data_IF_718661957910
#
_entry.id   IF_718661957910
#
_cell.length_a   1.000
_cell.length_b   1.000
_cell.length_c   1.000
_cell.angle_alpha   90.00
_cell.angle_beta   90.00
_cell.angle_gamma   90.00
#
_symmetry.space_group_name_H-M   'P 1'
#
loop_
_entity.id
_entity.type
_entity.pdbx_description
1 polymer ?
#
# COMPACT_ATOMS: atom_id res chain seq x y z
N UNK A 1 -16.57 -11.62 6.84
CA UNK A 1 -15.11 -11.62 6.76
C UNK A 1 -14.50 -10.54 6.87
N UNK A 2 -13.18 -10.69 7.40
CA UNK A 2 -12.40 -9.83 7.80
C UNK A 2 -10.73 -9.56 6.79
N UNK A 3 -11.36 -8.64 5.90
CA UNK A 3 -10.00 -8.48 5.01
C UNK A 3 -9.19 -7.46 5.21
N UNK A 4 -7.77 -7.41 5.48
CA UNK A 4 -7.08 -6.50 6.06
C UNK A 4 -6.08 -6.17 4.54
N UNK A 5 -6.53 -5.30 3.92
CA UNK A 5 -5.76 -4.95 2.68
C UNK A 5 -4.58 -4.30 2.73
N UNK A 6 -4.03 -3.62 4.12
CA UNK A 6 -2.52 -3.28 4.28
C UNK A 6 -2.13 -3.56 5.39
N UNK A 7 -1.59 -4.32 4.97
CA UNK A 7 -0.35 -4.53 5.92
C UNK A 7 1.59 -5.02 4.89
N UNK A 8 2.34 -5.26 6.16
CA UNK A 8 3.59 -5.54 5.88
C UNK A 8 4.36 -6.54 6.59
N UNK A 9 5.41 -7.33 5.48
CA UNK A 9 5.91 -8.46 6.30
C UNK A 9 7.19 -8.24 7.02
N UNK A 10 7.68 -8.85 7.97
CA UNK A 10 8.93 -8.63 8.73
C UNK A 10 9.68 -9.65 8.23
N UNK A 11 10.49 -8.56 7.35
CA UNK A 11 11.87 -9.46 6.97
C UNK A 11 12.83 -10.15 7.73
N UNK A 12 13.03 -11.99 7.20
CA UNK A 12 14.09 -13.01 8.05
C UNK A 12 15.16 -12.08 8.42
N UNK A 13 15.94 -11.92 9.88
CA UNK A 13 17.15 -11.45 9.85
C UNK A 13 18.24 -11.63 8.25
N UNK A 14 18.16 -13.02 7.82
CA UNK A 14 19.00 -13.61 6.32
C UNK A 14 18.93 -12.02 5.37
N UNK A 15 17.80 -12.00 5.36
CA UNK A 15 17.23 -10.75 4.33
C UNK A 15 17.88 -9.65 4.54
N UNK A 16 18.09 -9.23 5.81
CA UNK A 16 18.66 -7.96 6.37
C UNK A 16 19.78 -8.06 6.38
N UNK A 17 20.55 -8.93 6.47
CA UNK A 17 22.25 -9.30 6.21
C UNK A 17 21.87 -9.15 4.69
N UNK A 18 21.72 -9.89 4.17
CA UNK A 18 21.33 -9.72 2.26
C UNK A 18 21.63 -7.79 1.69
N UNK A 19 20.73 -7.16 2.32
CA UNK A 19 20.42 -6.02 2.26
C UNK A 19 22.27 -5.24 2.22
N UNK A 20 22.53 -5.73 3.75
CA UNK A 20 23.85 -4.80 4.15
C UNK A 20 24.90 -4.95 2.86
N UNK A 21 25.11 -6.49 2.21
CA UNK A 21 26.00 -6.87 1.75
C UNK A 21 25.36 -6.20 0.14
N UNK A 22 24.21 -5.90 -0.24
CA UNK A 22 23.99 -5.71 -1.57
C UNK A 22 24.12 -4.04 -1.81
N UNK A 23 23.93 -3.14 -0.41
CA UNK A 23 24.13 -1.68 -0.87
C UNK A 23 25.50 -1.57 -0.75
N UNK A 24 26.42 -2.47 0.42
CA UNK A 24 27.54 -2.37 0.45
C UNK A 24 28.68 -3.06 -0.59
N UNK A 25 28.20 -3.76 -1.34
CA UNK A 25 28.38 -4.54 -3.06
C UNK A 25 28.08 -3.73 -4.29
N UNK A 26 27.41 -2.39 -3.97
CA UNK A 26 26.69 -1.52 -4.81
C UNK A 26 25.90 -2.75 -5.99
N UNK A 27 25.00 -3.29 -5.76
CA UNK A 27 24.36 -4.27 -6.63
C UNK A 27 24.90 -5.11 -6.37
N UNK A 28 26.40 -5.92 -6.06
CA UNK A 28 26.62 -6.68 -6.53
C UNK A 28 27.15 -8.08 -5.34
N UNK A 29 26.04 -8.54 -4.60
CA UNK A 29 26.42 -9.17 -3.29
C UNK A 29 27.36 -10.39 -3.96
N UNK A 30 27.82 -10.54 -2.66
CA UNK A 30 29.27 -12.01 -2.59
C UNK A 30 27.90 -13.09 -2.36
N UNK A 31 26.94 -13.23 -1.67
CA UNK A 31 26.16 -14.45 -1.49
C UNK A 31 25.04 -14.59 -1.72
N UNK A 32 24.74 -15.61 -2.35
CA UNK A 32 22.95 -15.24 -2.34
C UNK A 32 22.29 -15.89 -0.78
N UNK A 33 21.10 -15.23 -0.63
CA UNK A 33 20.93 -15.32 0.60
C UNK A 33 20.38 -16.50 0.92
N UNK A 34 20.67 -17.48 1.45
CA UNK A 34 20.01 -18.83 1.86
C UNK A 34 18.65 -19.00 2.72
N UNK A 35 17.93 -18.42 3.15
CA UNK A 35 16.48 -18.55 4.15
C UNK A 35 15.63 -19.52 4.27
N UNK A 36 16.18 -20.07 5.39
CA UNK A 36 15.81 -21.35 5.66
C UNK A 36 14.20 -21.51 5.82
N UNK A 37 13.67 -22.38 5.09
CA UNK A 37 11.98 -22.71 5.38
C UNK A 37 11.27 -22.35 6.92
N UNK A 38 12.20 -22.49 7.70
CA UNK A 38 12.24 -22.55 9.24
C UNK A 38 11.85 -20.92 9.72
N UNK A 39 12.71 -20.70 9.18
CA UNK A 39 12.53 -18.72 9.26
C UNK A 39 11.44 -18.14 8.26
N UNK A 40 11.01 -18.39 7.11
CA UNK A 40 10.01 -17.78 6.69
C UNK A 40 8.29 -18.46 7.01
N UNK A 41 8.87 -19.67 7.51
CA UNK A 41 7.32 -20.38 8.63
C UNK A 41 7.07 -19.87 9.85
N UNK A 42 8.34 -19.23 10.66
CA UNK A 42 8.08 -18.20 11.74
C UNK A 42 7.81 -17.41 11.93
N UNK A 43 8.10 -16.41 10.66
CA UNK A 43 7.76 -15.25 10.27
C UNK A 43 6.12 -15.82 9.36
N UNK A 44 5.68 -16.28 9.10
CA UNK A 44 4.30 -16.37 9.06
C UNK A 44 3.50 -16.68 10.03
N UNK A 45 3.80 -17.63 10.88
CA UNK A 45 3.06 -17.75 12.03
C UNK A 45 2.79 -16.64 13.07
N UNK A 46 3.86 -15.59 12.97
CA UNK A 46 3.74 -15.12 13.98
C UNK A 46 2.71 -14.00 13.87
N UNK A 47 2.82 -13.81 12.49
CA UNK A 47 1.67 -12.53 11.73
C UNK A 47 0.40 -13.41 12.29
N UNK A 48 0.29 -15.02 11.80
CA UNK A 48 -1.35 -15.33 12.17
C UNK A 48 -1.78 -14.98 13.71
N UNK A 49 -0.57 -15.42 14.39
CA UNK A 49 -1.16 -15.02 15.51
C UNK A 49 -1.67 -13.77 15.80
N UNK A 50 -0.35 -12.71 15.38
CA UNK A 50 -1.67 -11.26 15.47
C UNK A 50 -2.68 -11.26 14.47
N UNK A 51 -2.89 -11.66 13.51
CA UNK A 51 -4.13 -11.95 12.92
C UNK A 51 -5.37 -12.01 13.64
N UNK A 52 -5.06 -13.49 14.53
CA UNK A 52 -5.82 -14.29 15.29
C UNK A 52 -6.40 -13.12 16.42
N UNK A 53 -5.56 -12.64 16.87
CA UNK A 53 -5.75 -12.12 18.17
C UNK A 53 -6.75 -10.64 17.82
N UNK A 54 -6.53 -10.17 16.75
CA UNK A 54 -7.34 -8.85 16.51
C UNK A 54 -8.54 -9.40 15.04
N UNK A 55 -8.91 -10.81 15.06
CA UNK A 55 -9.98 -11.62 14.15
C UNK A 55 -10.42 -11.01 12.84
N UNK A 56 -8.85 -10.64 12.36
CA UNK A 56 -8.80 -10.86 10.93
C UNK A 56 -8.51 -12.11 10.26
N UNK A 57 -9.34 -12.28 9.42
CA UNK A 57 -9.61 -13.67 8.41
C UNK A 57 -8.42 -13.57 6.86
N UNK A 58 -7.78 -12.24 6.47
CA UNK A 58 -7.26 -12.30 5.52
C UNK A 58 -6.09 -11.09 5.48
N UNK A 59 -4.57 -11.25 5.33
CA UNK A 59 -4.29 -9.94 5.26
C UNK A 59 -3.58 -10.20 4.00
N UNK A 60 -3.39 -8.58 3.39
CA UNK A 60 -2.49 -8.29 1.81
C UNK A 60 -0.83 -7.87 2.62
N UNK A 61 -0.01 -8.80 2.25
CA UNK A 61 1.24 -8.28 2.81
C UNK A 61 2.23 -7.72 1.54
N UNK A 62 2.79 -6.80 2.14
CA UNK A 62 3.82 -6.08 0.98
C UNK A 62 4.83 -6.34 1.51
N UNK A 63 6.61 -6.10 0.67
CA UNK A 63 7.56 -4.98 1.39
C UNK A 63 7.31 -4.10 2.49
N UNK A 64 8.23 -4.01 3.55
CA UNK A 64 7.92 -2.38 4.07
C UNK A 64 8.49 -1.43 3.58
N UNK A 65 7.67 -0.41 3.49
CA UNK A 65 7.98 1.00 2.29
C UNK A 65 9.44 1.28 2.58
N UNK A 66 9.66 1.79 3.91
CA UNK A 66 10.73 2.57 4.47
C UNK A 66 12.35 1.38 4.08
N UNK A 67 11.73 0.11 3.71
CA UNK A 67 13.07 -0.20 3.67
C UNK A 67 13.35 -0.65 1.87
N UNK A 68 12.48 -0.43 0.65
CA UNK A 68 12.21 -0.60 -0.27
C UNK A 68 13.63 0.30 -1.20
N UNK A 69 14.77 1.02 -0.51
CA UNK A 69 15.92 1.38 -1.24
C UNK A 69 16.03 2.12 -2.75
N UNK A 70 14.72 2.74 -2.88
CA UNK A 70 14.25 3.70 -3.90
C UNK A 70 15.72 4.66 -4.27
N UNK A 71 16.08 5.13 -3.30
CA UNK A 71 17.36 6.05 -3.33
C UNK A 71 18.38 5.46 -3.31
N UNK A 72 18.71 4.62 -3.50
CA UNK A 72 19.96 3.85 -3.12
C UNK A 72 20.81 3.60 -4.46
N UNK A 73 21.78 4.12 -4.48
CA UNK A 73 22.91 3.86 -5.54
C UNK A 73 23.55 2.46 -6.00
N UNK A 74 23.75 2.24 -7.17
CA UNK A 74 22.56 2.20 -8.00
C UNK A 74 21.12 1.65 -8.30
N UNK A 75 20.79 1.74 -9.30
CA UNK A 75 19.48 1.33 -9.88
C UNK A 75 18.98 -0.16 -9.41
N UNK A 76 19.96 -1.12 -9.65
CA UNK A 76 20.50 -2.61 -9.70
C UNK A 76 20.24 -2.96 -7.94
N UNK A 77 20.41 -1.89 -7.31
CA UNK A 77 20.18 -2.25 -6.08
C UNK A 77 19.02 -2.65 -5.00
N UNK A 78 18.08 -1.33 -5.61
CA UNK A 78 16.71 -1.87 -5.66
C UNK A 78 16.25 -2.91 -6.55
N UNK A 79 16.32 -2.92 -7.88
CA UNK A 79 16.00 -4.08 -8.27
C UNK A 79 15.87 -5.39 -8.04
N UNK A 80 17.34 -5.77 -7.57
CA UNK A 80 17.66 -7.04 -6.96
C UNK A 80 16.92 -7.20 -5.32
N UNK A 81 16.98 -5.92 -4.90
CA UNK A 81 15.95 -5.93 -3.28
C UNK A 81 14.36 -6.23 -3.26
N UNK A 82 13.91 -5.64 -4.54
CA UNK A 82 12.49 -5.21 -4.69
C UNK A 82 11.84 -6.97 -5.26
N UNK A 83 12.48 -8.06 -5.77
CA UNK A 83 12.95 -8.81 -6.51
C UNK A 83 12.83 -9.66 -5.06
N UNK A 84 13.99 -9.80 -4.06
CA UNK A 84 14.53 -10.45 -3.37
C UNK A 84 12.90 -10.74 -2.18
N UNK A 85 12.46 -9.65 -1.56
CA UNK A 85 11.01 -9.13 -0.66
C UNK A 85 10.19 -9.54 -1.37
N UNK A 86 9.62 -9.40 -2.66
CA UNK A 86 8.93 -10.27 -3.30
C UNK A 86 8.69 -11.93 -3.34
N UNK A 87 9.71 -12.39 -3.55
CA UNK A 87 10.15 -13.69 -3.85
C UNK A 87 10.09 -14.53 -2.02
N UNK A 88 10.71 -13.98 -0.96
CA UNK A 88 10.47 -14.01 0.33
C UNK A 88 8.97 -13.62 0.66
N UNK A 89 7.79 -12.80 0.71
CA UNK A 89 6.56 -12.55 0.61
C UNK A 89 5.93 -14.11 -0.17
N UNK A 90 6.24 -14.50 -1.63
CA UNK A 90 5.52 -15.47 -1.88
C UNK A 90 5.70 -16.55 -1.14
N UNK A 91 6.73 -16.98 -0.62
CA UNK A 91 7.00 -18.20 0.12
C UNK A 91 5.98 -18.48 1.74
N UNK A 92 6.20 -16.94 1.80
CA UNK A 92 5.08 -16.40 3.45
C UNK A 92 3.51 -16.95 2.72
N UNK A 93 3.18 -16.27 1.49
CA UNK A 93 1.84 -17.02 1.59
C UNK A 93 1.98 -18.43 0.93
N UNK A 94 3.35 -19.12 1.12
CA UNK A 94 2.62 -20.24 0.14
C UNK A 94 2.39 -20.92 1.85
N UNK A 95 2.79 -20.38 3.08
CA UNK A 95 3.20 -21.28 4.17
C UNK A 95 1.46 -21.21 5.11
N UNK A 96 0.51 -20.27 4.55
CA UNK A 96 -0.95 -20.15 4.95
C UNK A 96 -1.72 -19.50 3.30
N UNK A 97 -1.69 -20.06 2.43
CA UNK A 97 -2.39 -19.49 1.54
C UNK A 97 -3.88 -19.01 1.88
N UNK A 98 -4.57 -19.15 2.49
CA UNK A 98 -6.09 -19.08 2.55
C UNK A 98 -6.13 -17.56 3.93
N UNK A 99 -4.67 -17.30 4.61
CA UNK A 99 -4.85 -16.35 5.52
C UNK A 99 -4.13 -15.36 4.64
N UNK A 100 -3.29 -15.44 3.38
CA UNK A 100 -2.27 -14.03 2.88
C UNK A 100 -2.74 -14.05 1.55
N UNK A 101 -2.42 -12.61 0.94
CA UNK A 101 -2.46 -12.18 -0.19
C UNK A 101 -0.90 -11.50 -0.31
N UNK A 102 -0.37 -11.89 -1.87
CA UNK A 102 0.84 -10.85 -1.77
C UNK A 102 0.58 -9.44 -2.26
N UNK A 103 1.41 -8.70 -2.30
CA UNK A 103 1.36 -7.19 -2.77
C UNK A 103 2.94 -7.13 -3.23
N UNK A 104 3.60 -6.19 -4.13
CA UNK A 104 4.32 -6.32 -5.26
C UNK A 104 5.13 -5.47 -4.80
N UNK A 105 6.12 -5.21 -3.85
CA UNK A 105 7.17 -4.18 -3.82
C UNK A 105 7.73 -4.08 -5.09
N UNK A 106 7.85 -2.47 -6.09
CA UNK A 106 8.47 -2.50 -7.33
C UNK A 106 9.31 -1.85 -6.93
N UNK A 107 10.77 -2.37 -8.21
CA UNK A 107 11.84 -1.69 -8.15
C UNK A 107 11.77 0.00 -8.73
N UNK A 108 10.94 0.81 -7.93
CA UNK A 108 11.35 2.34 -8.53
C UNK A 108 12.44 2.47 -8.23
N UNK A 109 13.21 3.57 -8.98
CA UNK A 109 14.22 4.30 -8.95
C UNK A 109 14.03 5.58 -9.13
N UNK A 110 14.51 6.71 -8.38
CA UNK A 110 14.67 8.39 -8.64
C UNK A 110 13.67 8.46 -9.78
N UNK A 111 14.86 8.83 -11.25
CA UNK A 111 14.09 9.36 -12.04
C UNK A 111 13.91 8.62 -13.20
N UNK A 112 14.15 6.87 -13.15
CA UNK A 112 13.51 6.44 -14.05
C UNK A 112 12.28 5.89 -14.31
N UNK A 113 11.58 6.34 -15.37
CA UNK A 113 10.31 5.82 -15.91
C UNK A 113 10.12 4.30 -15.64
N UNK A 114 8.63 4.35 -14.66
CA UNK A 114 8.79 2.80 -14.11
C UNK A 114 8.32 2.33 -15.60
N UNK A 115 8.68 1.97 -16.67
CA UNK A 115 8.25 1.59 -18.04
C UNK A 115 8.86 0.13 -18.36
N UNK A 116 9.90 -0.09 -17.78
CA UNK A 116 11.01 -1.38 -17.78
C UNK A 116 11.01 -2.12 -16.78
N UNK A 117 11.85 -1.44 -15.57
CA UNK A 117 12.12 -2.56 -14.55
C UNK A 117 10.20 -2.93 -13.72
N UNK A 118 10.03 -1.60 -13.16
CA UNK A 118 8.86 -1.93 -12.51
C UNK A 118 7.12 -2.80 -13.35
N UNK A 119 7.57 -2.42 -14.62
CA UNK A 119 6.37 -3.21 -14.85
C UNK A 119 6.69 -4.89 -15.07
N UNK A 120 8.08 -4.88 -15.66
CA UNK A 120 8.96 -6.38 -15.56
C UNK A 120 8.22 -7.28 -14.47
N UNK A 121 8.97 -6.85 -13.29
CA UNK A 121 8.71 -7.10 -12.29
C UNK A 121 6.86 -7.16 -11.45
N UNK A 122 6.46 -6.24 -11.58
CA UNK A 122 4.90 -6.65 -11.51
C UNK A 122 4.26 -7.50 -12.49
N UNK A 123 4.52 -7.83 -13.79
CA UNK A 123 4.51 -8.73 -14.38
C UNK A 123 4.99 -10.06 -13.85
N UNK A 124 5.62 -9.94 -13.37
CA UNK A 124 6.46 -11.57 -12.70
C UNK A 124 5.63 -11.69 -11.32
N UNK A 125 5.78 -10.66 -10.54
CA UNK A 125 4.62 -11.12 -9.27
C UNK A 125 3.23 -11.30 -9.37
N UNK A 126 2.75 -11.11 -10.33
CA UNK A 126 1.09 -11.09 -10.83
C UNK A 126 0.83 -12.68 -11.56
N UNK A 127 1.66 -12.98 -12.51
CA UNK A 127 1.82 -14.03 -13.58
C UNK A 127 2.73 -15.27 -12.78
N UNK A 128 3.58 -15.07 -11.78
CA UNK A 128 4.35 -16.60 -11.44
C UNK A 128 4.30 -16.33 -10.08
N UNK A 129 4.00 -15.35 -9.41
CA UNK A 129 4.04 -15.40 -7.99
C UNK A 129 2.49 -15.34 -7.29
N UNK A 130 1.41 -15.04 -8.48
CA UNK A 130 0.09 -14.72 -7.66
C UNK A 130 -0.28 -13.78 -7.06
N UNK A 131 0.31 -12.56 -7.38
CA UNK A 131 0.20 -11.31 -6.38
C UNK A 131 -0.83 -10.78 -6.65
N UNK A 132 -1.39 -9.75 -5.87
CA UNK A 132 -2.83 -9.20 -6.33
C UNK A 132 -3.05 -7.69 -6.01
N UNK A 133 -1.78 -7.39 -6.26
CA UNK A 133 -1.50 -5.66 -6.38
C UNK A 133 -0.10 -5.58 -6.01
N UNK A 134 0.08 -4.27 -6.23
CA UNK A 134 1.28 -3.50 -5.88
C UNK A 134 1.60 -2.38 -5.27
N UNK A 135 2.49 -1.97 -4.72
CA UNK A 135 3.19 -0.61 -3.69
C UNK A 135 3.20 0.41 -4.73
N UNK A 136 2.89 1.52 -4.64
CA UNK A 136 3.45 2.93 -5.44
C UNK A 136 3.92 4.08 -4.47
N UNK A 137 5.32 3.79 -4.72
CA UNK A 137 5.98 5.21 -3.98
C UNK A 137 6.12 6.63 -4.84
N UNK A 138 5.51 7.72 -4.44
CA UNK A 138 5.32 8.48 -4.90
C UNK A 138 6.18 9.51 -5.04
N UNK A 139 7.32 9.14 -4.56
CA UNK A 139 8.64 9.87 -3.98
C UNK A 139 10.12 8.78 -4.38
N UNK A 140 10.12 8.18 -4.82
CA UNK A 140 11.42 7.50 -5.17
C UNK A 140 12.64 7.80 -5.16
N UNK A 141 12.59 9.10 -4.82
CA UNK A 141 14.18 9.78 -4.57
C UNK A 141 14.33 9.58 -2.49
N UNK A 142 13.12 9.89 -1.98
CA UNK A 142 12.78 9.85 -0.73
C UNK A 142 13.38 10.82 0.15
N UNK A 143 13.51 12.05 -0.92
CA UNK A 143 13.76 13.44 -0.52
C UNK A 143 15.29 13.89 -0.96
N UNK A 144 15.70 12.64 -0.76
CA UNK A 144 17.21 13.20 -1.26
C UNK A 144 17.88 14.06 -2.68
N UNK A 145 16.75 13.76 -3.90
CA UNK A 145 16.87 14.49 -4.65
C UNK A 145 16.04 15.42 -5.19
N UNK A 146 15.79 15.96 -6.43
CA UNK A 146 14.66 16.37 -6.96
C UNK A 146 13.52 15.27 -7.11
N UNK A 147 12.38 15.07 -6.97
CA UNK A 147 11.45 14.32 -7.38
C UNK A 147 11.07 14.01 -8.72
N UNK A 148 10.19 13.00 -9.39
CA UNK A 148 10.11 12.72 -10.34
C UNK A 148 8.72 13.78 -10.68
N UNK A 149 8.35 13.63 -11.43
CA UNK A 149 6.83 13.87 -12.04
C UNK A 149 5.95 13.18 -10.87
N UNK A 150 4.79 14.33 -10.60
CA UNK A 150 3.74 13.20 -9.55
C UNK A 150 3.51 12.78 -10.15
N UNK A 151 2.32 11.46 -9.83
CA UNK A 151 1.57 10.78 -9.95
C UNK A 151 0.27 10.70 -11.63
N UNK A 152 -0.24 11.80 -11.34
CA UNK A 152 -0.72 12.31 -12.38
C UNK A 152 -0.13 12.86 -14.00
N UNK A 153 1.13 12.40 -13.87
CA UNK A 153 1.64 12.71 -14.98
C UNK A 153 2.49 11.42 -16.03
N UNK A 154 2.39 11.69 -17.28
CA UNK A 154 2.80 10.70 -18.35
C UNK A 154 3.59 9.51 -17.94
N UNK A 155 4.84 10.29 -17.05
CA UNK A 155 5.45 9.41 -17.03
C UNK A 155 5.61 8.05 -15.96
N UNK A 156 4.51 8.19 -15.63
CA UNK A 156 3.75 7.00 -14.77
C UNK A 156 2.63 5.99 -15.61
N UNK A 157 2.38 6.67 -16.91
CA UNK A 157 1.55 5.80 -17.53
C UNK A 157 1.92 4.60 -18.19
N UNK A 158 3.28 3.83 -18.17
CA UNK A 158 3.46 2.64 -19.04
C UNK A 158 3.20 1.57 -17.40
N UNK A 159 3.45 2.71 -16.34
CA UNK A 159 3.14 1.07 -14.97
C UNK A 159 1.30 0.83 -14.81
N UNK A 160 0.08 2.22 -14.76
CA UNK A 160 -0.92 2.36 -15.14
C UNK A 160 -1.51 1.42 -15.96
N UNK A 161 -0.90 1.41 -17.51
CA UNK A 161 -1.38 0.52 -18.26
C UNK A 161 -1.33 -1.04 -17.92
N UNK A 162 -0.46 -1.60 -17.58
CA UNK A 162 0.19 -2.36 -17.20
C UNK A 162 -0.43 -3.32 -16.02
N UNK A 163 -0.92 -2.07 -14.70
CA UNK A 163 -1.83 -2.66 -13.99
C UNK A 163 -3.16 -2.47 -14.03
N UNK A 164 -3.56 -1.26 -15.54
CA UNK A 164 -5.23 -1.93 -16.11
C UNK A 164 -5.11 -3.41 -16.66
N UNK A 165 -4.34 -3.48 -17.56
CA UNK A 165 -3.75 -5.08 -18.24
C UNK A 165 -4.17 -6.41 -17.47
N UNK A 166 -3.61 -6.05 -16.16
CA UNK A 166 -3.30 -6.89 -15.42
C UNK A 166 -4.81 -7.44 -14.79
N UNK A 167 -5.58 -6.61 -14.31
CA UNK A 167 -6.33 -5.91 -13.44
C UNK A 167 -6.14 -6.52 -11.91
N UNK A 168 -5.06 -5.60 -11.53
CA UNK A 168 -4.56 -5.36 -9.83
C UNK A 168 -4.45 -3.82 -9.90
N UNK A 169 -5.16 -3.39 -8.44
CA UNK A 169 -4.65 -2.17 -7.97
C UNK A 169 -3.12 -1.96 -7.60
N UNK A 170 -3.25 -0.41 -7.34
CA UNK A 170 -1.69 0.18 -6.84
C UNK A 170 -2.36 0.52 -5.34
N UNK A 171 -1.35 0.23 -4.02
CA UNK A 171 -1.72 0.87 -3.50
C UNK A 171 -0.62 2.24 -3.35
N UNK A 172 -0.69 3.68 -3.49
CA UNK A 172 0.44 4.34 -3.04
C UNK A 172 0.67 4.63 -1.28
N UNK A 173 1.96 3.87 -1.16
CA UNK A 173 2.34 4.42 0.30
C UNK A 173 3.90 4.99 -0.17
N UNK A 174 3.97 5.97 0.83
CA UNK A 174 5.61 6.47 0.59
C UNK A 174 6.36 5.42 1.28
N UNK A 175 7.57 5.65 1.01
CA UNK A 175 8.70 5.24 1.48
C UNK A 175 9.72 5.83 2.49
N UNK A 176 10.73 6.11 3.08
CA UNK A 176 11.40 6.81 3.74
C UNK A 176 12.09 7.73 3.35
N UNK A 177 12.49 8.14 4.15
CA UNK A 177 13.06 10.16 4.07
C UNK A 177 14.33 10.26 4.64
N UNK A 178 15.26 10.77 3.49
CA UNK A 178 16.72 10.87 3.43
C UNK A 178 16.35 12.74 4.20
N UNK A 179 15.47 13.64 4.27
CA UNK A 179 15.43 14.60 4.52
C UNK A 179 15.40 15.21 5.78
N UNK A 180 15.96 15.59 6.99
CA UNK A 180 16.10 15.91 8.16
C UNK A 180 14.96 16.91 8.35
N UNK A 181 13.90 17.40 7.47
CA UNK A 181 13.12 18.63 7.47
C UNK A 181 11.77 17.58 8.30
N UNK A 182 11.81 16.35 7.85
CA UNK A 182 10.44 15.44 7.48
C UNK A 182 10.72 14.33 8.64
N UNK A 183 9.70 14.00 9.94
CA UNK A 183 9.61 13.22 10.40
C UNK A 183 9.05 11.86 9.62
N UNK A 184 9.79 10.85 10.05
CA UNK A 184 9.19 9.38 9.19
C UNK A 184 7.58 9.15 9.13
N UNK A 185 6.85 9.74 9.95
CA UNK A 185 4.93 9.80 9.65
C UNK A 185 4.87 11.26 8.95
N UNK A 186 5.25 11.69 9.15
CA UNK A 186 5.05 13.30 8.56
C UNK A 186 5.23 13.13 6.93
N UNK A 187 6.28 12.46 6.45
CA UNK A 187 6.90 12.16 5.09
C UNK A 187 5.75 11.30 4.43
N UNK A 188 4.73 10.26 5.21
CA UNK A 188 4.12 9.80 4.28
C UNK A 188 2.86 10.43 4.09
N UNK A 189 2.20 11.11 5.13
CA UNK A 189 1.24 12.17 4.94
C UNK A 189 1.06 12.76 3.68
N UNK A 190 2.11 13.43 3.98
CA UNK A 190 2.74 14.17 2.90
C UNK A 190 2.69 14.14 1.53
N UNK A 191 3.68 13.07 1.19
CA UNK A 191 3.45 12.37 -0.47
C UNK A 191 2.09 11.83 -0.46
N UNK A 192 1.50 11.24 0.23
CA UNK A 192 0.01 10.66 -0.22
C UNK A 192 -0.74 12.06 -0.53
N UNK A 193 -0.89 13.06 0.18
CA UNK A 193 -1.56 13.97 -0.20
C UNK A 193 -1.39 14.61 -1.79
N UNK A 194 0.48 14.61 -1.56
CA UNK A 194 0.45 14.96 -3.05
C UNK A 194 0.40 14.47 -4.38
N UNK A 195 0.37 13.07 -4.05
CA UNK A 195 -0.02 12.17 -4.67
C UNK A 195 -1.37 12.17 -5.42
N UNK A 196 -2.62 11.80 -4.39
CA UNK A 196 -4.06 12.48 -4.88
C UNK A 196 -3.85 13.48 -5.35
N UNK A 197 -3.56 14.85 -4.72
CA UNK A 197 -4.00 16.17 -5.97
C UNK A 197 -3.33 16.14 -6.99
N UNK A 198 -1.88 15.22 -7.37
CA UNK A 198 -1.66 15.16 -8.49
C UNK A 198 -1.71 14.55 -9.88
N UNK A 199 -2.81 13.11 -8.74
CA UNK A 199 -3.67 12.38 -10.20
C UNK A 199 -4.75 12.94 -10.31
N UNK A 200 -5.30 13.74 -9.44
CA UNK A 200 -6.42 14.22 -9.83
C UNK A 200 -6.75 15.65 -10.41
N UNK A 201 -5.24 16.36 -10.61
CA UNK A 201 -4.98 17.36 -11.56
C UNK A 201 -4.44 16.70 -12.90
N UNK A 202 -4.47 15.63 -13.42
CA UNK A 202 -4.21 15.09 -14.31
C UNK A 202 -5.44 14.55 -15.16
N UNK A 203 -5.14 13.83 -16.55
CA UNK A 203 -6.22 13.36 -17.21
C UNK A 203 -6.03 11.48 -16.82
N UNK A 204 -5.38 10.87 -15.88
CA UNK A 204 -5.07 9.80 -15.34
C UNK A 204 -6.19 8.79 -15.68
N UNK A 205 -7.64 9.16 -15.09
CA UNK A 205 -8.31 8.32 -14.88
C UNK A 205 -9.43 8.41 -15.88
N UNK A 206 -8.64 9.35 -16.93
CA UNK A 206 -10.15 9.33 -18.07
C UNK A 206 -9.13 8.73 -19.37
N UNK A 207 -7.72 8.49 -19.27
CA UNK A 207 -6.77 7.58 -19.83
C UNK A 207 -6.90 5.92 -19.51
N UNK A 208 -7.16 5.88 -17.98
CA UNK A 208 -6.89 4.74 -17.95
C UNK A 208 -8.14 4.32 -16.96
N UNK A 209 -9.21 4.16 -17.36
CA UNK A 209 -11.15 4.66 -17.13
C UNK A 209 -11.34 3.31 -15.81
N UNK A 210 -10.10 2.00 -15.66
CA UNK A 210 -10.42 0.73 -15.26
C UNK A 210 -9.26 0.43 -13.87
N UNK A 211 -8.22 1.57 -13.82
CA UNK A 211 -7.53 2.27 -13.07
C UNK A 211 -7.40 1.80 -11.65
N UNK A 212 -7.34 1.13 -11.20
CA UNK A 212 -7.40 0.79 -9.14
C UNK A 212 -6.62 1.68 -8.76
N UNK A 213 -6.54 2.45 -8.17
CA UNK A 213 -5.73 3.09 -6.76
C UNK A 213 -6.28 3.11 -5.39
N UNK A 214 -5.73 2.46 -4.56
CA UNK A 214 -5.92 2.58 -3.36
C UNK A 214 -4.68 3.48 -2.70
N UNK A 215 -5.22 4.67 -1.79
CA UNK A 215 -4.35 5.48 -0.77
C UNK A 215 -3.95 5.02 0.52
N UNK A 216 -2.87 4.90 1.05
CA UNK A 216 -2.77 4.45 2.15
C UNK A 216 -2.76 5.70 3.35
N UNK A 217 -3.02 4.86 4.63
CA UNK A 217 -3.17 6.18 5.47
C UNK A 217 -4.53 7.36 5.29
N UNK A 218 -5.59 6.86 5.21
CA UNK A 218 -6.54 7.40 4.77
C UNK A 218 -6.83 8.57 3.77
N UNK A 219 -5.62 8.76 3.20
CA UNK A 219 -5.29 9.49 2.15
C UNK A 219 -4.72 11.05 2.65
N UNK A 220 -3.81 10.65 3.63
CA UNK A 220 -3.23 11.74 4.50
C UNK A 220 -4.16 12.76 5.00
N UNK A 221 -3.73 14.43 4.38
CA UNK A 221 -4.43 15.29 5.18
C UNK A 221 -5.69 15.72 4.06
N UNK A 222 -5.94 14.92 2.78
CA UNK A 222 -7.23 15.38 1.99
C UNK A 222 -8.41 15.58 2.71
N UNK A 223 -8.78 14.46 3.43
CA UNK A 223 -10.07 14.85 3.97
C UNK A 223 -10.41 15.37 4.70
N UNK A 224 -8.97 15.86 5.68
CA UNK A 224 -9.29 16.61 6.32
C UNK A 224 -9.48 18.57 5.51
N UNK A 225 -8.83 18.71 4.55
CA UNK A 225 -8.79 19.60 4.17
C UNK A 225 -9.47 20.00 3.10
N UNK A 226 -10.73 19.52 3.02
CA UNK A 226 -11.78 19.43 1.18
C UNK A 226 -12.24 20.56 1.04
N UNK A 227 -12.45 21.11 2.05
CA UNK A 227 -13.42 23.16 1.97
C UNK A 227 -12.01 24.16 1.16
N UNK A 228 -10.78 23.54 1.39
CA UNK A 228 -9.63 24.07 0.66
C UNK A 228 -9.61 23.69 -0.78
N UNK A 229 -9.62 21.87 -1.11
CA UNK A 229 -9.21 21.67 -2.23
C UNK A 229 -10.63 21.78 -3.23
N UNK A 230 -12.04 21.81 -2.80
CA UNK A 230 -13.07 22.42 -3.57
C UNK A 230 -12.70 23.70 -3.84
N UNK A 231 -12.65 24.88 -2.92
CA UNK A 231 -12.41 26.11 -3.68
C UNK A 231 -11.12 26.04 -4.95
N UNK A 232 -10.12 24.99 -4.65
CA UNK A 232 -8.89 24.82 -5.84
C UNK A 232 -9.58 24.64 -6.85
N UNK A 233 -10.40 23.59 -6.85
CA UNK A 233 -10.63 22.55 -8.24
C UNK A 233 -11.77 23.59 -8.53
N UNK A 234 -12.88 24.40 -8.08
CA UNK A 234 -13.73 25.47 -8.91
C UNK A 234 -12.18 26.17 -9.59
N UNK A 235 -11.38 27.13 -8.91
CA UNK A 235 -10.71 28.02 -9.46
C UNK A 235 -9.71 27.56 -10.70
N UNK A 236 -9.61 26.49 -10.25
CA UNK A 236 -8.91 26.06 -12.23
C UNK A 236 -9.94 25.25 -12.97
N UNK A 237 -11.17 25.76 -12.82
CA UNK A 237 -12.21 25.66 -13.83
C UNK A 237 -12.35 24.05 -14.18
N UNK A 238 -12.16 23.42 -12.80
CA UNK A 238 -11.96 21.50 -13.59
C UNK A 238 -13.73 21.35 -13.56
N UNK A 239 -13.89 20.03 -15.04
CA UNK A 239 -15.50 19.83 -15.02
C UNK A 239 -16.17 19.40 -13.95
N UNK A 240 -15.26 18.13 -12.82
CA UNK A 240 -16.22 17.59 -12.40
C UNK A 240 -15.22 18.19 -10.99
N UNK A 241 -16.62 18.28 -9.90
CA UNK A 241 -16.37 18.58 -8.36
C UNK A 241 -15.15 17.72 -7.56
N UNK A 242 -14.17 18.09 -7.27
CA UNK A 242 -13.52 17.87 -6.33
C UNK A 242 -14.20 16.27 -5.61
N UNK A 243 -15.13 16.20 -5.20
CA UNK A 243 -15.76 15.10 -4.22
C UNK A 243 -15.93 14.00 -5.64
N UNK A 244 -16.48 14.91 -6.76
CA UNK A 244 -16.17 13.35 -7.30
C UNK A 244 -15.02 12.82 -8.34
N UNK A 245 -14.23 13.74 -8.02
CA UNK A 245 -13.14 12.91 -8.49
C UNK A 245 -12.41 12.35 -7.70
N UNK A 246 -12.87 12.51 -6.14
CA UNK A 246 -11.92 11.69 -4.83
C UNK A 246 -12.64 10.64 -4.92
N UNK A 247 -13.81 10.07 -5.39
CA UNK A 247 -14.49 9.07 -5.22
C UNK A 247 -14.23 8.01 -6.51
N UNK A 248 -12.82 8.65 -7.27
CA UNK A 248 -12.41 7.54 -8.17
C UNK A 248 -11.00 7.00 -7.77
N UNK A 249 -10.88 7.58 -6.03
CA UNK A 249 -9.60 7.15 -5.71
C UNK A 249 -10.20 5.75 -4.35
N UNK A 250 -9.71 5.21 -4.14
CA UNK A 250 -9.84 4.28 -2.48
C UNK A 250 -9.59 4.61 -1.66
N UNK A 251 -9.30 4.15 -0.36
CA UNK A 251 -8.70 4.86 0.86
C UNK A 251 -8.59 3.68 1.49
N UNK A 252 -7.75 3.41 2.71
CA UNK A 252 -7.49 2.00 3.58
C UNK A 252 -7.87 2.90 5.04
N UNK A 253 -8.26 2.32 6.25
CA UNK A 253 -8.65 2.65 7.11
C UNK A 253 -7.56 3.18 8.39
N UNK A 254 -6.47 3.11 7.78
CA UNK A 254 -4.85 3.11 8.16
C UNK A 254 -4.39 4.29 9.28
N UNK A 255 -5.27 4.98 9.95
CA UNK A 255 -5.34 6.36 10.48
C UNK A 255 -5.41 6.51 12.18
N UNK A 256 -5.80 5.48 12.79
CA UNK A 256 -6.00 5.09 13.83
C UNK A 256 -6.72 5.62 15.31
N UNK A 257 -7.73 6.33 14.52
CA UNK A 257 -9.06 7.71 15.03
C UNK A 257 -10.31 7.02 14.57
N UNK A 258 -11.20 6.93 15.36
CA UNK A 258 -12.36 7.33 14.99
C UNK A 258 -13.18 8.12 14.56
N UNK A 259 -12.89 9.69 15.17
CA UNK A 259 -12.97 10.94 14.38
C UNK A 259 -12.47 10.96 12.89
N UNK A 260 -11.39 10.81 12.96
CA UNK A 260 -10.93 10.42 11.39
C UNK A 260 -11.39 9.84 10.54
N UNK A 261 -11.89 8.15 10.80
CA UNK A 261 -12.12 7.61 9.93
C UNK A 261 -13.87 8.16 9.47
N UNK A 262 -14.82 8.69 11.02
CA UNK A 262 -15.93 9.14 10.60
C UNK A 262 -15.87 10.16 9.38
N UNK A 263 -14.77 11.05 9.79
CA UNK A 263 -14.77 12.31 8.06
C UNK A 263 -14.23 11.76 7.24
N UNK A 264 -13.41 10.90 7.02
CA UNK A 264 -12.69 9.37 5.88
C UNK A 264 -14.24 9.14 5.11
N UNK A 265 -14.99 8.34 5.90
CA UNK A 265 -16.04 7.52 5.38
C UNK A 265 -17.29 8.80 4.93
N UNK A 266 -17.20 10.37 5.45
CA UNK A 266 -18.12 11.04 4.88
C UNK A 266 -17.63 11.78 3.52
N UNK A 267 -16.79 11.82 3.66
CA UNK A 267 -15.78 12.85 2.52
C UNK A 267 -15.44 11.56 1.38
N UNK A 268 -15.10 10.74 1.43
CA UNK A 268 -14.93 9.75 0.28
C UNK A 268 -16.54 9.01 -0.15
N UNK A 269 -16.96 8.48 0.92
CA UNK A 269 -18.00 7.40 0.88
C UNK A 269 -17.41 5.85 1.39
N UNK A 270 -18.76 5.36 2.02
CA UNK A 270 -18.52 3.85 2.28
C UNK A 270 -17.66 2.81 1.17
N UNK A 271 -18.30 3.15 0.07
CA UNK A 271 -18.01 2.34 -0.78
C UNK A 271 -16.34 2.25 -1.28
N UNK A 272 -16.04 3.26 -1.26
CA UNK A 272 -14.42 4.04 -1.64
C UNK A 272 -13.08 3.67 -0.39
N UNK A 273 -13.68 3.13 1.03
CA UNK A 273 -12.70 2.86 1.99
C UNK A 273 -12.71 1.28 2.40
N UNK A 274 -11.72 0.59 1.98
CA UNK A 274 -11.00 -0.58 2.69
C UNK A 274 -10.82 -0.35 3.78
N UNK A 275 -10.60 -1.97 4.54
CA UNK A 275 -10.06 -2.05 5.89
C UNK A 275 -8.78 -2.36 5.53
N UNK A 276 -7.76 -1.25 5.95
CA UNK A 276 -6.63 -1.69 6.27
C UNK A 276 -5.75 -1.20 8.00
N UNK A 277 -4.89 -2.01 7.74
CA UNK A 277 -4.54 -1.81 9.56
C UNK A 277 -3.20 -1.47 9.66
N UNK A 278 -2.29 -1.74 9.04
CA UNK A 278 -0.78 -2.03 8.47
C UNK A 278 0.21 -2.78 9.95
N UNK A 279 -1.21 -3.67 10.45
CA UNK A 279 -0.56 -4.35 11.80
C UNK A 279 0.28 -5.62 11.45
N UNK A 280 1.50 -5.50 11.89
CA UNK A 280 2.06 -5.04 12.83
C UNK A 280 2.81 -3.86 12.43
N UNK A 281 2.52 -2.73 12.22
CA UNK A 281 3.29 -1.15 12.15
C UNK A 281 3.35 -0.72 13.07
N UNK A 282 3.72 0.68 12.64
CA UNK A 282 3.85 2.15 13.58
C UNK A 282 2.71 1.99 14.23
N UNK A 283 1.62 1.92 14.47
CA UNK A 283 0.65 1.74 15.16
C UNK A 283 0.30 0.71 16.35
N UNK A 284 1.30 -0.05 16.24
CA UNK A 284 1.27 -1.46 17.16
C UNK A 284 1.96 -0.45 18.65
N UNK A 285 1.55 0.37 18.78
CA UNK A 285 1.90 1.14 20.11
C UNK A 285 0.90 0.93 20.77
N UNK A 286 0.74 0.54 22.12
CA UNK A 286 -0.59 0.91 23.11
C UNK A 286 -0.85 1.89 23.79
N UNK A 287 -2.10 2.09 23.32
CA UNK A 287 -2.98 3.31 23.70
C UNK A 287 -3.46 3.40 25.65
N UNK A 288 -2.30 4.77 26.02
CA UNK A 288 -3.17 4.18 27.76
C UNK A 288 -4.61 4.43 28.16
N UNK A 289 -5.39 4.90 26.72
CA UNK A 289 -6.80 4.96 27.36
C UNK A 289 -7.64 3.87 27.56
N UNK A 290 -7.36 3.27 26.02
CA UNK A 290 -8.14 1.90 25.64
C UNK A 290 -7.43 1.03 25.81
N UNK A 291 -5.79 1.03 26.45
CA UNK A 291 -5.53 -0.38 26.60
C UNK A 291 -5.15 -1.14 25.79
N UNK A 292 -5.67 -0.48 24.35
CA UNK A 292 -5.24 -1.44 22.95
C UNK A 292 -4.40 -0.95 22.10
N UNK A 293 -3.84 -2.05 21.36
CA UNK A 293 -2.83 -0.95 20.20
C UNK A 293 -3.60 -0.28 19.14
N UNK A 294 -3.04 0.70 19.06
CA UNK A 294 -3.85 2.26 18.03
C UNK A 294 -4.97 1.02 16.96
N UNK A 295 -3.41 0.46 16.02
CA UNK A 295 -3.98 -0.21 14.93
C UNK A 295 -4.85 -1.94 14.67
N UNK A 296 -5.49 -2.02 16.12
CA UNK A 296 -6.40 -2.52 16.50
C UNK A 296 -7.79 -2.20 16.08
N UNK A 297 -7.50 -1.88 14.25
CA UNK A 297 -8.88 -0.80 13.70
C UNK A 297 -10.26 -1.76 13.76
N UNK A 298 -10.24 -2.85 13.87
CA UNK A 298 -11.80 -3.64 13.94
C UNK A 298 -12.57 -2.81 14.90
N UNK A 299 -12.60 -3.03 15.98
CA UNK A 299 -13.36 -2.20 17.26
C UNK A 299 -13.72 -0.74 17.20
N UNK A 300 -13.05 0.30 16.86
CA UNK A 300 -12.89 1.25 15.56
C UNK A 300 -13.86 1.47 14.98
N UNK A 301 -13.79 0.29 13.97
CA UNK A 301 -15.00 0.73 13.14
C UNK A 301 -16.49 0.17 13.34
N UNK A 302 -16.48 -1.03 13.93
CA UNK A 302 -17.37 -1.33 15.39
C UNK A 302 -18.17 -0.46 15.67
N UNK A 303 -17.70 0.85 16.22
CA UNK A 303 -18.20 1.57 17.56
C UNK A 303 -18.40 2.87 16.72
N UNK A 304 -18.41 2.98 15.26
CA UNK A 304 -19.41 3.91 14.46
C UNK A 304 -20.75 3.84 14.29
N UNK A 305 -21.42 4.19 15.17
CA UNK A 305 -22.38 3.93 15.58
C UNK A 305 -24.13 4.63 14.02
N UNK A 306 -23.16 5.04 13.43
CA UNK A 306 -24.09 5.55 12.33
C UNK A 306 -24.03 4.88 10.94
N UNK A 307 -23.39 3.51 11.07
CA UNK A 307 -22.82 2.33 10.01
C UNK A 307 -23.80 1.33 10.39
N UNK A 308 -24.88 1.36 9.21
CA UNK A 308 -25.46 0.00 9.13
C UNK A 308 -24.45 -0.99 9.12
N UNK A 309 -25.37 -2.61 9.32
CA UNK A 309 -24.68 -3.68 8.85
C UNK A 309 -23.64 -4.06 7.79
N UNK A 310 -24.62 -3.31 6.61
CA UNK A 310 -24.16 -3.41 5.03
C UNK A 310 -22.42 -2.87 4.73
N UNK A 311 -23.15 -1.64 5.44
CA UNK A 311 -21.65 -0.34 5.30
C UNK A 311 -20.83 -1.27 5.97
N UNK A 312 -20.70 -2.30 7.34
CA UNK A 312 -19.76 -2.37 7.74
C UNK A 312 -18.76 -3.70 7.07
N UNK A 313 -20.17 -4.33 6.49
CA UNK A 313 -19.98 -5.64 5.50
C UNK A 313 -18.69 -5.18 4.42
N UNK A 314 -19.64 -4.00 3.72
CA UNK A 314 -18.93 -3.04 2.36
C UNK A 314 -17.22 -2.51 2.89
N UNK A 315 -17.22 -2.23 4.50
CA UNK A 315 -15.51 -1.91 4.48
C UNK A 315 -14.95 -2.71 4.94
N UNK A 316 -15.51 -4.21 5.67
CA UNK A 316 -14.44 -5.26 6.09
C UNK A 316 -14.32 -6.43 4.92
N UNK A 317 -15.20 -6.40 4.01
CA UNK A 317 -14.71 -7.24 2.76
C UNK A 317 -15.19 -7.07 1.38
N UNK A 318 -16.58 -6.51 1.04
CA UNK A 318 -16.78 -6.26 -0.11
C UNK A 318 -15.98 -5.14 -1.11
N UNK A 319 -15.69 -3.92 -0.31
CA UNK A 319 -14.83 -3.32 -1.18
C UNK A 319 -13.78 -4.22 -1.53
N UNK A 320 -13.28 -4.92 -0.66
CA UNK A 320 -11.86 -5.18 -0.99
C UNK A 320 -12.19 -6.03 -2.40
N UNK A 321 -13.16 -6.94 -2.52
CA UNK A 321 -13.21 -8.05 -3.31
C UNK A 321 -13.46 -7.32 -4.37
N UNK A 322 -14.45 -5.80 -4.63
CA UNK A 322 -14.77 -5.41 -5.76
C UNK A 322 -12.75 -4.44 -6.03
N UNK A 323 -11.98 -4.14 -5.01
CA UNK A 323 -11.25 -3.52 -5.62
C UNK A 323 -9.73 -4.72 -6.09
N UNK A 324 -9.82 -5.69 -5.36
CA UNK A 324 -8.79 -7.03 -5.61
C UNK A 324 -9.76 -8.13 -6.08
N UNK A 325 -10.03 -8.00 -7.60
CA UNK A 325 -10.56 -9.17 -7.99
C UNK A 325 -9.58 -10.15 -7.74
N UNK A 326 -8.38 -10.11 -8.35
CA UNK A 326 -7.77 -11.27 -8.59
C UNK A 326 -7.47 -12.11 -7.23
N UNK A 327 -7.95 -11.37 -6.03
CA UNK A 327 -7.70 -11.88 -4.50
C UNK A 327 -8.41 -12.87 -4.12
N UNK A 328 -9.50 -13.30 -5.02
CA UNK A 328 -10.39 -14.29 -4.37
C UNK A 328 -10.88 -14.92 -6.03
N UNK A 329 -10.19 -14.99 -6.64
CA UNK A 329 -10.97 -15.94 -8.16
C UNK A 329 -10.73 -17.87 -8.11
N UNK A 330 -9.96 -18.07 -6.81
CA UNK A 330 -9.81 -19.24 -6.51
C UNK A 330 -10.16 -19.65 -4.85
N UNK A 331 -10.71 -18.68 -4.81
CA UNK A 331 -11.36 -18.52 -2.93
C UNK A 331 -12.79 -19.49 -3.13
N UNK A 332 -12.84 -20.68 -2.99
CA UNK A 332 -13.84 -21.10 -2.14
C UNK A 332 -14.28 -20.87 -1.24
N UNK A 333 -15.10 -20.31 -0.25
CA UNK A 333 -15.29 -20.10 1.15
C UNK A 333 -15.54 -21.61 1.62
N UNK A 334 -14.90 -22.29 2.45
CA UNK A 334 -14.91 -23.07 3.52
C UNK A 334 -16.59 -23.08 4.08
N UNK A 335 -17.02 -24.15 3.76
CA UNK A 335 -18.79 -24.74 4.40
C UNK A 335 -18.95 -24.14 5.72
#
# INVERSE_FOLDING_TARGET
>A
MIIDSHAHVVMPPQSLKFMSELVGGRGNPSVDPKIPDEAIHKVATEVVKIMDGVGTDIQFISPRPYLQMHSVKPAKVSEIWARHCNDVIARVVACYPDRFRGVAGLPQFMHESPAERCVAELERCVEQLGFVGCLINPDPTEGSELPPPGLGDPFWHPLYAAMERLDVPGLIHSAGSCTPRESYTLKFINEESIAVISLLEGDTFQKFPNLKIVVAHAGGAIPYQMGRFRAWSVRKGQKETFDEQLRKLYFDTCNYSQDSIELLLKVAGVKNVLFGTEKPGTGSARDPISGRDYDDMKPVIENITWLSADDRADIFECNCRRVYPRAFRNYTEAP
#
